data_IF_408870299119
#
_entry.id   IF_408870299119
#
_cell.length_a   1.000
_cell.length_b   1.000
_cell.length_c   1.000
_cell.angle_alpha   90.00
_cell.angle_beta   90.00
_cell.angle_gamma   90.00
#
_symmetry.space_group_name_H-M   'P 1'
#
loop_
_entity.id
_entity.type
_entity.pdbx_description
1 polymer ?
#
# COMPACT_ATOMS: atom_id res chain seq x y z
N UNK A 1 12.83 5.79 -15.35
CA UNK A 1 13.65 4.13 -15.12
C UNK A 1 14.67 4.16 -13.50
N UNK A 2 13.57 3.85 -12.66
CA UNK A 2 13.75 4.25 -10.96
C UNK A 2 14.58 2.82 -10.64
N UNK A 3 15.79 2.98 -9.71
CA UNK A 3 16.21 1.23 -9.17
C UNK A 3 16.40 1.43 -8.16
N UNK A 4 15.83 0.72 -6.90
CA UNK A 4 16.10 0.90 -5.61
C UNK A 4 16.62 -0.14 -5.03
N UNK A 5 17.30 -0.03 -3.78
CA UNK A 5 17.63 -1.72 -2.68
C UNK A 5 17.12 -1.04 -1.66
N UNK A 6 16.47 -2.06 -0.99
CA UNK A 6 15.73 -1.21 0.25
C UNK A 6 16.68 -2.96 1.40
N UNK A 7 17.42 -1.98 2.03
CA UNK A 7 17.72 -3.05 3.30
C UNK A 7 17.64 -2.97 4.53
N UNK A 8 17.13 -4.33 5.83
CA UNK A 8 17.70 -4.16 6.67
C UNK A 8 17.36 -5.13 7.40
N UNK A 9 16.84 -5.70 8.51
CA UNK A 9 17.52 -6.47 9.67
C UNK A 9 16.08 -7.70 9.36
N UNK A 10 15.18 -7.42 9.62
CA UNK A 10 14.08 -8.46 9.84
C UNK A 10 13.08 -8.36 8.61
N UNK A 11 12.45 -9.30 8.25
CA UNK A 11 11.21 -9.09 7.41
C UNK A 11 10.50 -10.46 7.77
N UNK A 12 9.09 -9.91 7.18
CA UNK A 12 8.05 -11.60 7.46
C UNK A 12 8.05 -11.65 5.86
N UNK A 13 8.53 -13.45 6.37
CA UNK A 13 8.11 -14.18 4.91
C UNK A 13 6.71 -14.49 4.84
N UNK A 14 5.91 -13.94 3.90
CA UNK A 14 4.14 -14.77 4.53
C UNK A 14 4.10 -15.94 3.49
N UNK A 15 5.34 -16.10 2.58
CA UNK A 15 4.93 -17.37 2.07
C UNK A 15 4.97 -18.64 3.01
N UNK A 16 6.20 -18.11 3.92
CA UNK A 16 7.27 -19.16 4.95
C UNK A 16 6.30 -19.54 5.64
N UNK A 17 5.40 -18.35 6.15
CA UNK A 17 4.84 -18.03 7.79
C UNK A 17 5.87 -17.89 8.48
N UNK A 18 6.64 -17.08 8.16
CA UNK A 18 8.05 -17.05 9.42
C UNK A 18 8.51 -15.55 9.04
N UNK A 19 9.00 -15.16 10.55
CA UNK A 19 10.04 -14.20 10.34
C UNK A 19 11.36 -14.36 10.07
N UNK A 20 12.13 -13.54 9.53
CA UNK A 20 13.42 -13.27 8.85
C UNK A 20 14.54 -12.63 9.52
N UNK A 21 15.07 -13.33 10.70
CA UNK A 21 16.03 -12.19 11.79
C UNK A 21 16.92 -11.93 11.24
N UNK A 22 17.60 -11.95 10.06
CA UNK A 22 19.09 -11.15 9.35
C UNK A 22 18.71 -10.14 8.90
N UNK A 23 20.07 -10.00 8.21
CA UNK A 23 20.10 -8.70 6.92
C UNK A 23 19.49 -9.07 5.76
N UNK A 24 18.45 -8.43 5.27
CA UNK A 24 18.22 -8.60 3.98
C UNK A 24 17.76 -7.61 2.76
N UNK A 25 17.66 -7.78 1.60
CA UNK A 25 17.89 -6.23 1.02
C UNK A 25 16.44 -7.08 -0.35
N UNK A 26 16.16 -5.94 -0.79
CA UNK A 26 15.14 -6.28 -2.08
C UNK A 26 15.97 -5.40 -2.99
N UNK A 27 15.80 -6.20 -3.96
CA UNK A 27 15.96 -4.70 -5.54
C UNK A 27 14.80 -4.61 -6.09
N UNK A 28 14.18 -3.40 -6.26
CA UNK A 28 13.16 -2.92 -7.25
C UNK A 28 13.78 -2.21 -8.04
N UNK A 29 12.94 -2.51 -9.51
CA UNK A 29 13.21 -1.54 -10.39
C UNK A 29 11.61 -1.25 -11.21
N UNK A 30 11.54 0.07 -11.00
CA UNK A 30 10.28 1.15 -11.17
C UNK A 30 9.03 0.36 -10.31
N UNK A 31 7.84 -0.18 -10.92
CA UNK A 31 7.68 -0.88 -9.57
C UNK A 31 7.29 -2.35 -9.23
N UNK A 32 8.56 -3.47 -9.81
CA UNK A 32 8.52 -5.20 -9.76
C UNK A 32 9.95 -5.21 -8.56
N UNK A 33 9.87 -5.69 -7.77
CA UNK A 33 10.42 -6.68 -7.11
C UNK A 33 11.54 -7.61 -7.91
N UNK A 34 12.90 -7.25 -8.28
CA UNK A 34 13.70 -8.04 -9.03
C UNK A 34 14.08 -9.43 -8.30
N UNK A 35 14.66 -8.86 -7.03
CA UNK A 35 15.60 -10.20 -6.19
C UNK A 35 14.93 -9.34 -4.46
N UNK A 36 14.98 -10.64 -3.78
CA UNK A 36 14.93 -10.75 -2.03
C UNK A 36 15.74 -11.52 -2.37
N UNK A 37 17.40 -10.77 -1.42
CA UNK A 37 18.15 -12.40 -1.10
C UNK A 37 18.91 -11.13 0.41
N UNK A 38 19.93 -11.89 0.36
CA UNK A 38 20.99 -11.39 1.45
C UNK A 38 21.63 -9.64 1.09
N UNK A 39 22.37 -9.28 1.66
CA UNK A 39 23.48 -7.83 1.06
C UNK A 39 24.00 -8.08 -0.18
N UNK A 40 24.82 -9.19 0.55
CA UNK A 40 26.11 -9.75 -0.52
C UNK A 40 25.55 -10.14 -1.71
N UNK A 41 24.55 -10.68 -1.88
CA UNK A 41 24.16 -11.26 -3.62
C UNK A 41 23.48 -9.96 -4.18
N UNK A 42 22.53 -9.08 -3.12
CA UNK A 42 22.30 -8.07 -3.96
C UNK A 42 23.29 -7.14 -4.49
N UNK A 43 24.08 -7.22 -3.63
CA UNK A 43 25.18 -5.94 -3.59
C UNK A 43 26.00 -6.54 -5.62
N UNK A 44 25.84 -7.72 -5.49
CA UNK A 44 26.47 -8.25 -6.48
C UNK A 44 25.68 -8.39 -7.99
N UNK A 45 24.81 -7.71 -7.88
CA UNK A 45 23.63 -7.75 -9.17
C UNK A 45 24.31 -6.49 -10.09
N UNK A 46 24.17 -7.09 -11.29
CA UNK A 46 24.45 -5.38 -12.00
C UNK A 46 23.72 -4.28 -12.01
N UNK A 47 22.75 -4.20 -11.31
CA UNK A 47 21.52 -2.81 -11.42
C UNK A 47 22.23 -2.16 -9.91
N UNK A 48 22.94 -2.54 -8.76
CA UNK A 48 23.32 -2.43 -7.79
C UNK A 48 23.87 -0.80 -7.68
N UNK A 49 24.82 -1.17 -8.75
CA UNK A 49 25.72 -0.15 -8.80
C UNK A 49 25.14 1.33 -8.91
N UNK A 50 23.94 1.49 -9.75
CA UNK A 50 22.62 1.99 -9.80
C UNK A 50 22.02 2.78 -9.38
N UNK A 51 21.45 1.71 -8.48
CA UNK A 51 20.37 1.90 -7.36
C UNK A 51 20.45 2.98 -6.22
N UNK A 52 19.48 3.88 -5.87
CA UNK A 52 19.45 4.06 -4.64
C UNK A 52 19.32 3.67 -3.71
N UNK A 53 20.06 3.78 -2.20
CA UNK A 53 20.44 2.60 -1.20
C UNK A 53 19.54 3.42 -0.26
N UNK A 54 18.64 2.34 0.31
CA UNK A 54 17.37 3.19 1.56
C UNK A 54 17.86 2.13 2.54
N UNK A 55 18.08 2.39 3.43
CA UNK A 55 18.12 1.50 5.03
C UNK A 55 16.95 1.80 5.47
N UNK A 56 16.29 0.90 6.15
CA UNK A 56 15.11 0.78 6.53
C UNK A 56 15.17 0.29 8.32
N UNK A 57 14.80 0.92 8.94
CA UNK A 57 14.56 0.54 10.66
C UNK A 57 13.26 0.13 10.76
N UNK A 58 13.14 -1.37 10.80
CA UNK A 58 11.91 -1.75 11.23
C UNK A 58 12.03 -3.28 10.51
N UNK A 59 10.63 -4.13 11.00
CA UNK A 59 10.27 -5.26 9.82
C UNK A 59 10.00 -4.63 8.67
N UNK A 60 10.41 -5.37 7.60
CA UNK A 60 10.08 -5.60 6.18
C UNK A 60 8.94 -6.37 5.91
N UNK A 61 7.74 -6.03 5.44
CA UNK A 61 6.78 -6.60 5.56
C UNK A 61 5.63 -6.20 3.76
N UNK A 62 5.71 -7.48 3.48
CA UNK A 62 4.44 -7.46 2.15
C UNK A 62 3.32 -5.66 2.47
N UNK A 63 2.77 -5.21 1.55
CA UNK A 63 1.91 -4.53 1.57
C UNK A 63 0.61 -5.26 2.06
N UNK A 64 -0.19 -4.27 3.02
CA UNK A 64 -1.24 -4.73 3.74
C UNK A 64 -2.58 -5.38 2.67
N UNK A 65 -3.08 -6.43 3.40
CA UNK A 65 -4.36 -6.66 2.22
C UNK A 65 -5.73 -6.26 2.77
N UNK A 66 -6.76 -5.48 2.93
CA UNK A 66 -7.87 -5.38 3.41
C UNK A 66 -9.14 -5.66 2.86
N UNK A 67 -9.72 -6.75 2.99
CA UNK A 67 -10.76 -7.74 2.39
C UNK A 67 -12.21 -6.62 2.81
N UNK A 68 -12.20 -5.85 3.39
CA UNK A 68 -13.55 -5.47 3.64
C UNK A 68 -13.38 -4.55 4.75
N UNK A 69 -13.95 -2.93 3.51
CA UNK A 69 -14.04 -1.64 3.57
C UNK A 69 -15.20 -1.00 3.18
N UNK A 70 -15.71 0.23 3.64
CA UNK A 70 -16.38 1.02 3.68
C UNK A 70 -16.21 2.35 3.35
N UNK A 71 -15.00 2.99 2.38
CA UNK A 71 -14.54 3.55 2.38
C UNK A 71 -15.28 5.02 2.36
N UNK A 72 -16.11 5.18 2.13
CA UNK A 72 -17.41 6.45 2.30
C UNK A 72 -17.36 6.86 3.43
N UNK A 73 -17.49 5.73 4.90
CA UNK A 73 -17.78 5.62 6.50
C UNK A 73 -16.74 7.07 7.24
N UNK A 74 -16.99 7.69 8.11
CA UNK A 74 -16.32 8.55 8.88
C UNK A 74 -15.85 8.35 9.73
N UNK A 75 -15.57 6.73 10.45
CA UNK A 75 -15.17 6.36 11.18
C UNK A 75 -15.25 6.90 12.31
N UNK A 76 -16.37 7.48 12.54
CA UNK A 76 -16.54 8.46 14.04
C UNK A 76 -17.71 7.90 14.43
N UNK A 77 -18.02 6.86 14.10
CA UNK A 77 -19.71 6.14 14.50
C UNK A 77 -20.99 6.86 14.13
N UNK A 78 -20.73 7.54 12.77
CA UNK A 78 -21.46 8.19 12.47
C UNK A 78 -22.45 6.86 11.30
N UNK A 79 -24.29 6.52 12.40
CA UNK A 79 -24.56 5.67 11.67
C UNK A 79 -25.32 5.69 10.22
N UNK A 80 -25.39 4.15 9.45
CA UNK A 80 -25.55 4.00 8.01
C UNK A 80 -26.37 4.55 7.85
N UNK A 81 -27.52 5.03 8.17
CA UNK A 81 -28.89 6.17 7.91
C UNK A 81 -28.57 7.25 7.60
N UNK A 82 -28.05 8.10 8.14
CA UNK A 82 -27.29 9.37 8.11
C UNK A 82 -26.04 9.26 6.96
N UNK A 83 -25.28 8.36 6.46
CA UNK A 83 -24.32 8.36 5.25
C UNK A 83 -25.74 8.20 4.05
N UNK A 84 -26.28 7.51 3.85
CA UNK A 84 -27.59 7.50 2.88
C UNK A 84 -28.15 8.60 2.36
N UNK A 85 -28.03 9.51 3.49
CA UNK A 85 -28.93 11.01 3.13
C UNK A 85 -27.14 11.86 3.17
N UNK A 86 -26.34 11.40 3.20
CA UNK A 86 -25.30 12.74 2.93
C UNK A 86 -25.07 12.32 1.07
N UNK A 87 -24.35 14.21 1.14
CA UNK A 87 -24.46 14.19 -0.33
C UNK A 87 -23.13 13.57 -0.83
N UNK A 88 -23.43 12.77 -1.87
CA UNK A 88 -22.45 12.27 -2.81
C UNK A 88 -21.11 12.89 -3.34
N UNK A 89 -21.48 13.99 -2.97
CA UNK A 89 -19.91 14.60 -3.48
C UNK A 89 -19.21 14.81 -2.08
N UNK A 90 -19.52 15.17 -1.33
CA UNK A 90 -19.30 14.81 0.23
C UNK A 90 -18.11 13.41 0.39
N UNK A 91 -19.66 12.53 0.47
CA UNK A 91 -18.74 10.81 0.71
C UNK A 91 -18.23 10.90 -0.42
N UNK A 92 -17.70 10.77 -1.57
CA UNK A 92 -16.55 10.62 -2.27
C UNK A 92 -15.05 11.55 -1.94
N UNK A 93 -15.31 12.62 -1.27
CA UNK A 93 -14.20 13.43 -0.77
C UNK A 93 -13.78 13.19 0.12
N UNK A 94 -14.30 12.26 1.33
CA UNK A 94 -14.22 11.57 2.76
C UNK A 94 -13.70 10.01 1.95
N UNK A 95 -14.27 9.36 1.30
CA UNK A 95 -13.78 8.18 1.10
C UNK A 95 -12.21 8.10 0.00
N UNK A 96 -11.90 9.09 -0.82
CA UNK A 96 -10.74 9.50 -1.42
C UNK A 96 -9.79 9.74 0.07
N UNK A 97 -10.14 10.33 0.77
CA UNK A 97 -9.11 10.83 1.98
C UNK A 97 -9.14 9.62 2.73
N UNK A 98 -9.75 8.72 3.19
CA UNK A 98 -9.68 7.58 3.60
C UNK A 98 -9.57 6.37 3.32
N UNK A 99 -9.47 6.62 2.02
CA UNK A 99 -8.27 5.72 0.71
C UNK A 99 -6.84 5.48 0.70
N UNK A 100 -6.33 7.35 0.75
CA UNK A 100 -4.83 7.82 1.34
C UNK A 100 -4.60 7.24 2.54
N UNK A 101 -5.10 7.56 3.74
CA UNK A 101 -4.96 7.00 5.03
C UNK A 101 -5.02 5.76 5.27
N UNK A 102 -5.54 4.67 4.19
CA UNK A 102 -5.26 3.03 4.04
C UNK A 102 -4.32 3.16 3.97
N UNK A 103 -3.53 3.85 2.39
CA UNK A 103 -1.90 3.76 2.17
C UNK A 103 -1.17 4.04 3.00
N UNK A 104 -0.98 5.21 3.71
CA UNK A 104 -0.12 5.66 4.75
C UNK A 104 -0.39 4.54 5.74
N UNK A 105 -0.66 3.90 6.03
CA UNK A 105 -1.12 2.67 7.13
C UNK A 105 -0.47 1.45 6.39
N UNK A 106 -0.27 1.50 5.85
CA UNK A 106 0.67 0.30 4.78
C UNK A 106 -0.24 -0.81 4.32
N UNK A 107 -1.43 -0.19 4.09
CA UNK A 107 -2.86 -1.50 2.86
C UNK A 107 -2.08 -0.93 1.93
N UNK A 108 -2.11 -1.77 1.14
CA UNK A 108 -2.18 -1.60 -0.94
C UNK A 108 -2.87 -2.24 -1.63
N UNK A 109 -3.93 -3.09 -0.76
CA UNK A 109 -4.96 -3.44 -1.76
C UNK A 109 -5.70 -3.54 -0.51
N UNK A 110 -6.94 -3.07 -1.17
CA UNK A 110 -8.20 -2.77 -0.40
C UNK A 110 -9.18 -3.36 -1.45
N UNK A 111 -10.72 -4.06 -0.70
CA UNK A 111 -11.67 -4.17 -1.27
C UNK A 111 -13.10 -3.93 -0.34
N UNK A 112 -13.18 -2.34 -1.23
CA UNK A 112 -14.51 -1.63 -0.75
C UNK A 112 -15.72 -2.95 -0.56
N UNK A 113 -17.08 -3.02 0.11
CA UNK A 113 -17.99 -3.96 0.32
C UNK A 113 -19.15 -3.04 -0.15
N UNK A 114 -19.04 -2.06 0.11
CA UNK A 114 -20.51 -1.11 0.08
C UNK A 114 -20.33 0.71 -0.28
N UNK A 115 -20.52 1.60 -1.06
CA UNK A 115 -20.42 2.60 -0.99
C UNK A 115 -22.07 2.95 -1.58
N UNK A 116 -22.02 3.89 -1.36
CA UNK A 116 -23.48 4.88 -1.49
C UNK A 116 -23.43 4.83 -3.22
N UNK A 117 -24.17 4.62 -4.28
CA UNK A 117 -24.39 4.97 -5.47
C UNK A 117 -23.03 4.90 -6.26
N UNK A 118 -22.54 5.63 -6.76
CA UNK A 118 -21.58 5.75 -8.06
C UNK A 118 -19.98 6.02 -7.24
N UNK A 119 -20.19 6.70 -5.70
CA UNK A 119 -19.19 7.00 -4.74
C UNK A 119 -17.50 6.07 -4.72
N UNK A 120 -18.23 4.88 -4.48
CA UNK A 120 -16.98 4.21 -4.88
C UNK A 120 -15.87 3.87 -6.00
N UNK A 121 -16.72 4.05 -7.03
CA UNK A 121 -16.80 3.69 -8.55
C UNK A 121 -15.51 5.30 -9.04
N UNK A 122 -16.22 6.46 -8.37
CA UNK A 122 -15.80 7.42 -9.18
C UNK A 122 -14.15 7.95 -7.79
N UNK A 123 -13.78 7.44 -6.89
CA UNK A 123 -12.81 6.98 -6.06
C UNK A 123 -11.57 6.15 -6.63
N UNK A 124 -12.27 5.16 -7.01
CA UNK A 124 -10.96 4.06 -8.11
C UNK A 124 -10.89 4.78 -9.24
N UNK A 125 -12.07 5.54 -9.94
CA UNK A 125 -11.28 5.76 -11.33
C UNK A 125 -10.19 7.41 -11.09
N UNK A 126 -10.84 7.88 -10.15
CA UNK A 126 -9.64 9.14 -9.75
C UNK A 126 -8.23 8.28 -9.19
N UNK A 127 -8.03 7.30 -9.04
CA UNK A 127 -7.26 6.25 -8.24
C UNK A 127 -6.24 6.00 -10.25
N UNK A 128 -7.48 5.57 -10.56
CA UNK A 128 -6.54 5.07 -11.99
C UNK A 128 -6.12 6.00 -12.85
N UNK A 129 -6.45 7.67 -12.92
CA UNK A 129 -6.03 8.76 -13.52
C UNK A 129 -5.20 9.35 -12.48
N UNK A 130 -4.68 8.49 -11.67
CA UNK A 130 -3.68 9.61 -10.70
C UNK A 130 -3.66 10.72 -10.09
N UNK A 131 -4.82 11.25 -10.19
CA UNK A 131 -5.87 12.22 -9.49
C UNK A 131 -5.31 12.11 -7.82
N UNK A 132 -5.48 11.03 -7.36
CA UNK A 132 -5.71 10.82 -6.00
C UNK A 132 -4.31 9.39 -6.03
N UNK A 133 -3.37 9.23 -4.45
CA UNK A 133 -2.51 8.33 -4.40
C UNK A 133 -3.22 7.13 -3.65
N UNK A 134 -4.11 6.02 -4.11
CA UNK A 134 -4.44 4.94 -2.93
C UNK A 134 -3.85 3.81 -2.78
N UNK A 135 -4.53 2.97 -2.50
CA UNK A 135 -3.85 0.86 -2.53
C UNK A 135 -4.86 0.62 -4.05
#
# INVERSE_FOLDING_TARGET
>A
MSIKVFSGNRMIDTKAGKVIEKDISILVKDSEIISVDSPEKISSHEMFQNAEKIKLNGTILPGLVDCHVHLIGFGDGTPGDVLVKTDDNLLAINGAQNAIRHLDSGVTTLRDLGAKNMTGYMIKEASNRGIIQTP
#
